data_IF_205722744506
#
_entry.id   IF_205722744506
#
_cell.length_a   1.000
_cell.length_b   1.000
_cell.length_c   1.000
_cell.angle_alpha   90.00
_cell.angle_beta   90.00
_cell.angle_gamma   90.00
#
_symmetry.space_group_name_H-M   'P 1'
#
loop_
_entity.id
_entity.type
_entity.pdbx_description
1 polymer ?
#
# COMPACT_ATOMS: atom_id res chain seq x y z
N UNK A 1 -29.23 -9.15 -4.08
CA UNK A 1 -28.15 -8.22 -3.28
C UNK A 1 -26.65 -8.68 -3.87
N UNK A 2 -26.18 -7.61 -3.88
CA UNK A 2 -24.77 -7.92 -4.97
C UNK A 2 -23.81 -6.91 -3.81
N UNK A 3 -22.49 -7.59 -3.31
CA UNK A 3 -21.64 -6.95 -2.88
C UNK A 3 -20.22 -6.76 -3.80
N UNK A 4 -19.93 -5.32 -3.58
CA UNK A 4 -18.05 -5.01 -4.55
C UNK A 4 -17.48 -5.76 -3.13
N UNK A 5 -16.76 -6.70 -4.30
CA UNK A 5 -15.41 -7.59 -3.34
C UNK A 5 -14.31 -6.68 -3.73
N UNK A 6 -13.93 -6.13 -5.19
CA UNK A 6 -12.71 -5.34 -4.78
C UNK A 6 -13.33 -3.96 -5.63
N UNK A 7 -12.77 -3.04 -5.52
CA UNK A 7 -13.35 -1.48 -6.17
C UNK A 7 -12.28 -1.50 -7.27
N UNK A 8 -12.56 -0.76 -7.97
CA UNK A 8 -12.04 -0.84 -9.34
C UNK A 8 -10.67 0.03 -9.61
N UNK A 9 -9.45 -0.58 -9.53
CA UNK A 9 -8.30 0.59 -9.81
C UNK A 9 -7.40 0.32 -10.99
N UNK A 10 -6.97 1.28 -11.38
CA UNK A 10 -6.30 1.43 -12.93
C UNK A 10 -7.28 1.70 -13.84
N UNK A 11 -6.95 0.46 -14.89
CA UNK A 11 -7.40 0.13 -15.38
C UNK A 11 -8.93 -1.47 -15.26
N UNK A 12 -8.77 -2.02 -14.32
CA UNK A 12 -9.47 -3.09 -13.46
C UNK A 12 -10.64 -2.63 -13.19
N UNK A 13 -11.44 -2.97 -13.97
CA UNK A 13 -12.89 -2.75 -13.31
C UNK A 13 -13.12 -3.16 -11.87
N UNK A 14 -14.21 -3.19 -11.41
CA UNK A 14 -14.50 -3.40 -9.87
C UNK A 14 -15.24 -5.02 -9.93
N UNK A 15 -14.72 -5.84 -9.04
CA UNK A 15 -15.14 -7.05 -8.68
C UNK A 15 -16.65 -7.29 -7.55
N UNK A 16 -17.28 -7.90 -8.21
CA UNK A 16 -18.80 -8.05 -7.89
C UNK A 16 -19.06 -9.47 -7.52
N UNK A 17 -19.41 -10.37 -6.28
CA UNK A 17 -19.85 -11.07 -5.82
C UNK A 17 -21.53 -11.15 -5.44
N UNK A 18 -21.97 -12.34 -5.92
CA UNK A 18 -23.31 -12.33 -5.05
C UNK A 18 -23.37 -13.42 -3.98
N UNK A 19 -22.12 -14.09 -3.50
CA UNK A 19 -21.89 -14.56 -2.14
C UNK A 19 -21.41 -13.57 -1.38
N UNK A 20 -22.69 -12.94 -0.26
CA UNK A 20 -22.60 -12.34 0.86
C UNK A 20 -21.48 -12.64 1.84
N UNK A 21 -20.68 -11.69 2.29
CA UNK A 21 -20.01 -12.15 3.77
C UNK A 21 -19.67 -10.62 4.31
N UNK A 22 -20.29 -11.32 5.77
CA UNK A 22 -20.20 -10.33 6.59
C UNK A 22 -19.30 -10.45 7.91
N UNK A 23 -18.46 -8.90 8.03
CA UNK A 23 -17.18 -9.67 8.95
C UNK A 23 -17.40 -8.96 10.17
N UNK A 24 -17.34 -9.74 10.86
CA UNK A 24 -17.23 -9.66 12.46
C UNK A 24 -16.40 -9.38 13.37
N UNK A 25 -15.77 -9.43 14.41
CA UNK A 25 -14.81 -9.26 15.17
C UNK A 25 -14.08 -10.45 15.07
N UNK A 26 -14.58 -11.80 15.71
CA UNK A 26 -13.96 -12.89 16.05
C UNK A 26 -14.19 -14.03 14.66
N UNK A 27 -15.65 -13.39 13.50
CA UNK A 27 -16.01 -14.42 12.57
C UNK A 27 -16.48 -13.77 11.15
N UNK A 28 -16.10 -14.37 10.45
CA UNK A 28 -17.01 -13.87 8.97
C UNK A 28 -18.05 -14.85 9.06
N UNK A 29 -19.60 -13.93 8.72
CA UNK A 29 -20.63 -14.79 8.62
C UNK A 29 -20.91 -14.55 6.91
N UNK A 30 -21.50 -16.00 6.16
CA UNK A 30 -21.26 -15.90 4.92
C UNK A 30 -23.17 -16.47 4.50
N UNK A 31 -24.06 -15.37 4.68
CA UNK A 31 -25.37 -16.11 4.98
C UNK A 31 -26.05 -16.75 3.79
N UNK A 32 -25.30 -16.94 2.61
CA UNK A 32 -26.05 -17.15 1.25
C UNK A 32 -24.75 -18.34 0.82
N UNK A 33 -24.10 -18.81 1.53
CA UNK A 33 -23.10 -19.87 1.29
C UNK A 33 -22.91 -20.99 2.32
N UNK A 34 -23.75 -21.55 2.62
CA UNK A 34 -23.76 -22.73 4.00
C UNK A 34 -22.23 -23.27 3.60
N UNK A 35 -21.96 -23.93 2.33
CA UNK A 35 -20.26 -25.06 2.13
C UNK A 35 -19.43 -24.21 2.43
N UNK A 36 -19.27 -22.89 2.70
CA UNK A 36 -18.06 -22.07 3.13
C UNK A 36 -17.51 -22.17 4.94
N UNK A 37 -17.22 -22.79 5.00
CA UNK A 37 -17.30 -22.44 6.62
C UNK A 37 -15.84 -22.97 7.05
N UNK A 38 -15.38 -22.77 8.53
CA UNK A 38 -14.17 -23.57 9.19
C UNK A 38 -13.75 -22.25 10.02
N UNK A 39 -12.28 -22.84 10.08
CA UNK A 39 -11.09 -21.60 10.80
C UNK A 39 -9.92 -21.16 10.47
N UNK A 40 -9.51 -19.68 10.36
CA UNK A 40 -8.66 -19.67 10.04
C UNK A 40 -7.47 -20.49 9.41
N UNK A 41 -6.80 -20.45 8.14
CA UNK A 41 -5.58 -21.27 8.33
C UNK A 41 -4.51 -20.90 8.94
N UNK A 42 -4.35 -19.46 9.10
CA UNK A 42 -3.20 -19.20 10.29
C UNK A 42 -3.23 -20.25 11.67
N UNK A 43 -4.80 -20.61 12.08
CA UNK A 43 -4.87 -21.36 13.37
C UNK A 43 -4.59 -22.65 13.14
N UNK A 44 -3.08 -22.89 14.00
CA UNK A 44 -3.01 -24.43 14.13
C UNK A 44 -2.74 -25.15 15.56
N UNK A 45 -2.61 -26.34 15.30
CA UNK A 45 -2.22 -27.31 16.78
C UNK A 45 -3.81 -27.47 17.62
N UNK A 46 -3.31 -27.26 18.96
CA UNK A 46 -4.34 -27.36 20.33
C UNK A 46 -5.29 -25.90 20.02
N UNK A 47 -4.41 -24.80 19.59
CA UNK A 47 -6.00 -23.65 19.64
C UNK A 47 -7.24 -24.00 18.50
N UNK A 48 -6.54 -24.50 17.32
CA UNK A 48 -7.55 -24.89 16.23
C UNK A 48 -8.59 -25.90 16.56
N UNK A 49 -8.05 -26.82 17.31
CA UNK A 49 -9.23 -28.01 18.06
C UNK A 49 -10.23 -27.04 18.83
N UNK A 50 -9.85 -26.27 20.33
CA UNK A 50 -10.41 -25.81 20.64
C UNK A 50 -11.20 -24.50 20.16
N UNK A 51 -10.73 -24.00 19.20
CA UNK A 51 -11.52 -23.42 18.56
C UNK A 51 -12.91 -23.92 17.79
N UNK A 52 -12.47 -25.45 17.51
CA UNK A 52 -13.49 -25.95 16.78
C UNK A 52 -14.66 -26.96 17.75
N UNK A 53 -13.73 -26.73 18.91
CA UNK A 53 -15.09 -27.23 20.04
C UNK A 53 -15.81 -26.29 20.31
N UNK A 54 -15.87 -25.12 20.42
CA UNK A 54 -16.25 -23.89 20.82
C UNK A 54 -17.02 -23.45 19.52
N UNK A 55 -16.52 -23.44 18.44
CA UNK A 55 -17.63 -23.48 17.32
C UNK A 55 -18.83 -24.89 17.07
N UNK A 56 -18.54 -25.54 17.71
CA UNK A 56 -19.79 -26.71 17.48
C UNK A 56 -20.88 -26.38 18.62
N UNK A 57 -20.44 -25.51 19.57
CA UNK A 57 -21.31 -25.19 21.02
C UNK A 57 -22.15 -24.00 20.69
N UNK A 58 -22.12 -23.31 19.07
CA UNK A 58 -22.83 -21.94 18.84
C UNK A 58 -23.70 -22.37 17.85
N UNK A 59 -25.03 -21.68 17.87
CA UNK A 59 -25.90 -21.60 17.49
C UNK A 59 -25.71 -21.15 15.76
N UNK A 60 -25.32 -21.66 14.71
CA UNK A 60 -25.48 -21.42 13.43
C UNK A 60 -26.07 -21.85 12.79
N UNK A 61 -27.00 -21.09 11.83
CA UNK A 61 -28.41 -21.43 10.70
C UNK A 61 -27.62 -22.30 9.96
N UNK A 62 -28.13 -23.34 9.65
CA UNK A 62 -27.86 -24.38 8.46
C UNK A 62 -27.60 -23.71 7.26
N UNK A 63 -28.48 -22.95 6.55
CA UNK A 63 -28.73 -21.91 5.43
C UNK A 63 -26.83 -21.14 5.53
N UNK A 64 -26.32 -21.00 6.33
CA UNK A 64 -25.12 -20.64 6.48
C UNK A 64 -23.50 -20.36 6.71
N UNK A 65 -22.66 -20.09 6.27
CA UNK A 65 -21.51 -20.20 7.01
C UNK A 65 -20.92 -19.34 7.73
N UNK A 66 -19.78 -19.82 8.10
CA UNK A 66 -19.17 -19.29 9.02
C UNK A 66 -17.73 -19.44 8.85
N UNK A 67 -16.67 -18.52 9.08
CA UNK A 67 -15.19 -18.90 8.90
C UNK A 67 -15.11 -17.85 10.53
N UNK A 68 -13.86 -18.33 11.61
CA UNK A 68 -13.19 -18.24 12.34
C UNK A 68 -12.01 -17.08 12.33
N UNK A 69 -12.12 -16.24 12.43
CA UNK A 69 -11.06 -15.00 12.38
C UNK A 69 -9.87 -15.44 13.16
N UNK A 70 -8.36 -15.01 12.71
CA UNK A 70 -7.48 -15.08 14.06
C UNK A 70 -6.93 -14.43 15.53
N UNK A 71 -8.43 -14.03 15.45
CA UNK A 71 -9.21 -12.81 17.01
C UNK A 71 -9.43 -13.87 17.64
N UNK A 72 -10.55 -14.96 17.16
CA UNK A 72 -11.34 -15.60 18.18
C UNK A 72 -10.37 -16.71 18.74
N UNK A 73 -8.95 -17.14 18.70
CA UNK A 73 -8.04 -17.22 19.17
C UNK A 73 -8.47 -17.31 20.76
N UNK A 74 -8.37 -18.36 21.51
CA UNK A 74 -8.96 -18.35 23.33
C UNK A 74 -10.14 -17.72 23.63
N UNK A 75 -11.29 -17.28 22.65
CA UNK A 75 -12.39 -16.86 23.23
C UNK A 75 -13.03 -17.75 23.26
N UNK A 76 -14.56 -17.24 24.33
CA UNK A 76 -15.86 -18.21 24.32
C UNK A 76 -16.68 -18.49 23.75
N UNK A 77 -17.49 -19.32 23.68
CA UNK A 77 -18.45 -19.99 22.80
C UNK A 77 -19.62 -18.66 22.90
N UNK A 78 -19.82 -18.19 23.96
CA UNK A 78 -20.32 -16.97 24.36
C UNK A 78 -20.08 -15.57 23.86
N UNK A 79 -18.32 -15.65 23.81
CA UNK A 79 -18.03 -14.19 23.02
C UNK A 79 -18.53 -15.03 21.72
N UNK A 80 -18.06 -15.58 21.20
CA UNK A 80 -18.42 -15.89 19.65
C UNK A 80 -19.67 -15.93 19.26
N UNK A 81 -20.58 -16.59 20.22
CA UNK A 81 -22.46 -16.46 19.49
C UNK A 81 -22.54 -14.63 19.58
N UNK A 82 -21.88 -13.58 20.75
CA UNK A 82 -22.28 -12.79 20.28
C UNK A 82 -21.88 -11.73 19.23
N UNK A 83 -20.59 -12.35 18.51
CA UNK A 83 -19.69 -11.41 17.67
C UNK A 83 -21.33 -12.30 16.23
N UNK A 84 -21.52 -13.39 16.54
CA UNK A 84 -22.84 -14.24 15.33
C UNK A 84 -24.15 -13.69 15.70
N UNK A 85 -24.28 -13.15 16.79
CA UNK A 85 -25.71 -12.53 16.88
C UNK A 85 -25.85 -10.79 16.62
N UNK A 86 -24.62 -10.35 16.18
CA UNK A 86 -24.63 -9.16 15.99
C UNK A 86 -24.28 -9.30 14.49
N UNK A 87 -24.02 -10.11 13.66
CA UNK A 87 -23.67 -10.71 12.27
C UNK A 87 -25.84 -11.16 11.70
N UNK A 88 -26.20 -11.56 12.53
CA UNK A 88 -27.37 -12.03 12.05
C UNK A 88 -28.18 -10.51 12.27
N UNK A 89 -28.32 -10.30 13.21
CA UNK A 89 -29.30 -9.28 13.29
C UNK A 89 -28.65 -7.99 12.39
N UNK A 90 -27.38 -8.08 11.82
CA UNK A 90 -27.09 -6.93 10.65
C UNK A 90 -27.63 -7.75 9.24
N UNK A 91 -27.50 -8.92 8.79
CA UNK A 91 -28.07 -9.78 7.84
C UNK A 91 -29.24 -9.38 7.81
N UNK A 92 -30.28 -9.51 8.88
CA UNK A 92 -31.82 -9.26 8.75
C UNK A 92 -32.09 -7.65 8.34
N UNK A 93 -31.00 -6.87 8.90
CA UNK A 93 -31.09 -5.45 8.56
C UNK A 93 -31.28 -5.55 6.82
N UNK A 94 -30.15 -5.78 6.43
CA UNK A 94 -29.92 -5.46 5.06
C UNK A 94 -30.99 -6.61 4.02
N UNK A 95 -31.16 -7.62 4.77
CA UNK A 95 -32.59 -8.18 4.33
C UNK A 95 -33.95 -7.26 4.18
N UNK A 96 -34.20 -6.80 5.04
CA UNK A 96 -35.27 -6.17 5.45
C UNK A 96 -35.24 -4.51 4.31
N UNK A 97 -34.29 -3.83 4.17
CA UNK A 97 -33.44 -2.74 3.44
C UNK A 97 -33.84 -3.32 2.17
N UNK A 98 -33.27 -4.52 1.56
CA UNK A 98 -33.27 -4.93 0.20
C UNK A 98 -34.59 -4.85 -0.07
N UNK A 99 -36.11 -5.34 0.76
CA UNK A 99 -37.25 -5.38 0.32
C UNK A 99 -37.80 -4.20 0.01
N UNK A 100 -37.90 -3.23 1.24
CA UNK A 100 -37.92 -2.02 1.08
C UNK A 100 -37.60 -0.75 0.05
N UNK A 101 -36.87 -1.18 -0.50
CA UNK A 101 -36.10 0.07 -1.00
C UNK A 101 -35.87 -0.91 -2.53
N UNK A 102 -36.21 0.25 -3.56
CA UNK A 102 -36.36 -0.29 -5.00
C UNK A 102 -34.33 -0.18 -5.34
N UNK A 103 -34.68 -1.12 -6.42
CA UNK A 103 -32.94 -1.30 -6.82
C UNK A 103 -32.83 -0.67 -8.47
N UNK A 104 -31.70 0.42 -8.85
CA UNK A 104 -30.10 0.06 -7.90
C UNK A 104 -30.18 1.34 -6.57
N UNK A 105 -29.85 0.75 -5.33
CA UNK A 105 -30.16 1.41 -4.00
C UNK A 105 -28.54 1.19 -3.30
N UNK A 106 -27.66 1.45 -2.90
CA UNK A 106 -26.90 1.44 -1.69
C UNK A 106 -27.41 1.23 -0.45
N UNK A 107 -27.52 -0.26 0.20
CA UNK A 107 -27.83 -1.07 1.07
C UNK A 107 -27.10 -0.88 2.66
N UNK A 108 -26.13 -0.98 2.04
CA UNK A 108 -24.93 -0.98 3.33
C UNK A 108 -23.64 -0.54 2.63
N UNK A 109 -23.16 0.15 3.58
CA UNK A 109 -21.69 0.85 3.43
C UNK A 109 -20.72 0.01 4.51
N UNK A 110 -19.83 -0.26 4.42
CA UNK A 110 -19.54 -1.09 4.92
C UNK A 110 -18.53 0.46 6.77
N UNK A 111 -19.01 -0.66 7.68
CA UNK A 111 -18.68 0.42 8.71
C UNK A 111 -17.80 1.74 8.72
N UNK A 112 -17.91 2.95 9.26
CA UNK A 112 -17.00 3.95 10.01
C UNK A 112 -15.39 3.18 9.77
N UNK A 113 -14.59 3.90 9.48
CA UNK A 113 -13.10 3.71 9.63
C UNK A 113 -12.71 2.98 11.26
N UNK A 114 -13.18 3.92 12.11
CA UNK A 114 -13.05 3.84 13.57
C UNK A 114 -13.70 2.53 14.06
N UNK A 115 -14.88 2.28 13.82
CA UNK A 115 -15.59 1.11 13.90
C UNK A 115 -14.43 -0.19 13.20
N UNK A 116 -14.25 -0.22 12.03
CA UNK A 116 -13.39 -1.19 11.82
C UNK A 116 -11.99 -1.27 12.20
N UNK A 117 -11.32 -0.13 12.75
CA UNK A 117 -10.27 -0.18 13.56
C UNK A 117 -10.26 -0.81 15.04
N UNK A 118 -11.49 -0.58 15.64
CA UNK A 118 -12.13 -1.17 16.68
C UNK A 118 -11.83 -2.62 16.36
N UNK A 119 -12.91 -2.62 15.72
CA UNK A 119 -13.11 -4.59 15.04
C UNK A 119 -12.23 -5.46 14.84
N UNK A 120 -10.55 -4.60 14.14
CA UNK A 120 -9.67 -5.00 13.81
C UNK A 120 -8.25 -5.67 14.66
N UNK A 121 -8.63 -4.52 15.34
CA UNK A 121 -7.00 -4.00 16.02
C UNK A 121 -7.41 -3.70 17.64
N UNK A 122 -8.38 -3.56 17.98
CA UNK A 122 -8.39 -3.71 19.61
C UNK A 122 -8.51 -5.01 20.39
N UNK A 123 -7.43 -5.08 21.06
CA UNK A 123 -6.76 -6.68 21.49
C UNK A 123 -6.53 -6.24 23.37
N UNK A 124 -6.71 -7.25 23.93
CA UNK A 124 -6.14 -7.52 25.41
C UNK A 124 -5.10 -6.79 25.44
N UNK A 125 -3.95 -6.24 24.82
CA UNK A 125 -3.01 -5.95 24.89
C UNK A 125 -2.85 -4.34 24.79
N UNK A 126 -4.02 -4.06 24.29
CA UNK A 126 -4.37 -2.37 24.33
C UNK A 126 -4.89 -2.16 25.71
N UNK A 127 -4.21 -0.76 26.22
CA UNK A 127 -4.67 -0.23 27.58
C UNK A 127 -5.68 0.53 27.33
N UNK A 128 -5.43 0.98 25.87
CA UNK A 128 -6.22 2.70 26.06
C UNK A 128 -6.78 3.05 24.65
N UNK A 129 -8.26 3.19 24.01
CA UNK A 129 -8.40 3.66 22.73
C UNK A 129 -8.93 5.21 22.81
N UNK A 130 -7.94 6.43 22.34
CA UNK A 130 -8.70 7.52 22.53
C UNK A 130 -9.19 8.15 21.39
N UNK A 131 -10.43 8.47 21.30
CA UNK A 131 -10.85 9.43 20.35
C UNK A 131 -11.35 10.49 20.87
N UNK A 132 -10.84 11.35 19.92
CA UNK A 132 -10.98 13.18 19.89
C UNK A 132 -12.27 14.28 19.39
N UNK A 133 -13.71 13.41 18.83
CA UNK A 133 -14.77 13.62 18.43
C UNK A 133 -15.57 12.77 19.05
N UNK A 134 -16.65 13.72 19.66
CA UNK A 134 -17.69 13.00 20.74
C UNK A 134 -18.32 11.89 19.78
N UNK A 135 -18.85 12.26 18.36
CA UNK A 135 -19.79 11.48 17.37
C UNK A 135 -19.08 10.50 17.22
N UNK A 136 -17.55 10.22 16.62
CA UNK A 136 -17.26 8.86 16.50
C UNK A 136 -17.03 8.14 18.26
N UNK A 137 -16.92 8.95 18.92
CA UNK A 137 -17.10 8.07 20.25
C UNK A 137 -18.17 7.53 21.05
N UNK A 138 -19.34 7.91 20.83
CA UNK A 138 -20.65 7.72 20.84
C UNK A 138 -20.54 6.23 20.01
N UNK A 139 -20.18 6.29 18.92
CA UNK A 139 -20.41 5.17 17.55
C UNK A 139 -19.29 4.28 17.96
N UNK A 140 -18.31 4.58 18.26
CA UNK A 140 -17.56 3.46 19.04
C UNK A 140 -17.71 2.93 19.81
N UNK A 141 -18.69 3.43 21.24
CA UNK A 141 -19.20 3.19 22.52
C UNK A 141 -20.31 2.12 22.13
N UNK A 142 -21.04 2.41 21.53
CA UNK A 142 -22.39 1.89 20.59
C UNK A 142 -21.63 0.46 20.22
N UNK A 143 -20.86 0.56 19.21
CA UNK A 143 -20.56 -1.38 18.73
C UNK A 143 -20.04 -1.59 20.11
N UNK A 144 -18.92 -1.10 20.88
CA UNK A 144 -17.91 -2.07 21.72
C UNK A 144 -18.87 -2.58 23.20
N UNK A 145 -20.10 -1.92 23.57
CA UNK A 145 -21.02 -2.43 23.86
C UNK A 145 -22.27 -3.15 23.59
N UNK A 146 -22.13 -3.28 22.31
CA UNK A 146 -22.91 -4.58 21.67
C UNK A 146 -21.89 -5.97 21.49
N UNK A 147 -21.04 -5.88 21.00
CA UNK A 147 -19.56 -6.81 20.86
C UNK A 147 -19.08 -7.35 21.00
N UNK A 148 -18.15 -6.19 22.22
CA UNK A 148 -17.23 -6.31 23.05
C UNK A 148 -17.29 -5.35 24.79
N UNK A 149 -18.22 -6.03 25.60
CA UNK A 149 -18.70 -5.17 26.59
C UNK A 149 -17.31 -5.35 27.52
N UNK A 150 -16.50 -6.25 27.63
CA UNK A 150 -15.70 -6.43 28.24
C UNK A 150 -14.51 -5.00 27.86
N UNK A 151 -14.39 -4.82 26.60
CA UNK A 151 -13.21 -3.42 26.56
C UNK A 151 -14.12 -2.44 26.81
N UNK A 152 -15.47 -1.95 27.18
CA UNK A 152 -15.49 -0.49 27.44
C UNK A 152 -14.78 0.46 28.09
N UNK A 153 -14.08 -0.07 29.06
CA UNK A 153 -13.13 0.68 29.66
C UNK A 153 -12.21 1.25 29.54
N UNK A 154 -11.78 0.66 28.20
CA UNK A 154 -10.43 1.03 27.71
C UNK A 154 -10.81 1.82 26.43
N UNK A 155 -11.98 2.21 25.94
CA UNK A 155 -12.52 3.19 25.33
C UNK A 155 -12.68 4.61 25.64
N UNK A 156 -12.07 5.99 25.42
CA UNK A 156 -12.11 7.09 26.15
C UNK A 156 -12.51 8.17 25.16
N UNK A 157 -13.03 9.44 25.55
CA UNK A 157 -13.08 10.84 24.84
C UNK A 157 -12.12 11.16 25.31
N UNK A 158 -11.33 11.84 24.12
CA UNK A 158 -10.16 12.62 24.42
C UNK A 158 -10.47 14.15 24.06
N UNK A 159 -10.17 15.14 25.54
CA UNK A 159 -10.64 16.09 26.37
C UNK A 159 -9.71 17.49 25.99
N UNK A 160 -8.22 16.87 25.85
CA UNK A 160 -7.29 18.18 26.35
C UNK A 160 -6.98 18.97 25.60
N UNK A 161 -6.45 20.17 25.47
CA UNK A 161 -5.57 20.95 24.34
C UNK A 161 -5.01 20.58 23.57
N UNK A 162 -4.17 20.03 23.64
CA UNK A 162 -3.34 19.26 22.94
C UNK A 162 -3.38 18.60 21.72
N UNK A 163 -3.74 18.72 20.62
CA UNK A 163 -4.02 17.53 19.72
C UNK A 163 -3.63 16.14 19.70
N UNK A 164 -4.63 15.27 19.97
CA UNK A 164 -4.12 13.76 19.84
C UNK A 164 -3.12 13.59 19.12
N UNK A 165 -3.04 13.65 17.94
CA UNK A 165 -1.43 13.06 17.03
C UNK A 165 -0.82 13.83 17.31
N UNK A 166 -0.49 15.41 18.02
CA UNK A 166 0.42 16.22 18.12
C UNK A 166 0.99 15.45 19.85
N UNK A 167 0.17 15.09 20.55
CA UNK A 167 0.58 14.61 21.81
C UNK A 167 1.26 13.55 21.90
N UNK A 168 0.89 12.48 20.81
CA UNK A 168 1.52 11.49 20.65
C UNK A 168 2.66 11.23 19.59
N UNK A 169 2.90 12.24 19.10
CA UNK A 169 3.84 12.18 17.47
C UNK A 169 3.47 11.53 16.58
N UNK A 170 2.37 11.69 16.34
CA UNK A 170 1.78 10.73 15.38
C UNK A 170 2.16 11.19 13.97
N UNK A 171 1.86 12.51 14.08
CA UNK A 171 1.81 13.38 12.46
C UNK A 171 3.37 13.10 11.78
N UNK A 172 4.50 13.06 12.20
CA UNK A 172 5.69 13.08 12.06
C UNK A 172 6.18 11.83 11.74
N UNK A 173 4.89 10.60 12.02
CA UNK A 173 5.43 9.25 11.50
C UNK A 173 3.93 8.97 10.39
N UNK A 174 3.54 9.93 10.44
CA UNK A 174 2.67 9.88 9.26
C UNK A 174 3.26 10.45 7.45
N UNK A 175 3.76 11.50 8.26
CA UNK A 175 4.66 12.02 7.45
C UNK A 175 6.15 11.24 6.53
N UNK A 176 6.32 10.34 7.70
CA UNK A 176 7.36 9.33 6.99
C UNK A 176 7.05 8.35 5.86
N UNK A 177 5.29 8.16 6.06
CA UNK A 177 4.87 7.54 5.33
C UNK A 177 5.18 8.08 3.61
N UNK A 178 4.89 9.20 3.28
CA UNK A 178 5.25 10.01 2.38
C UNK A 178 6.24 9.51 1.61
N UNK A 179 7.34 9.85 2.49
CA UNK A 179 9.17 10.20 2.31
C UNK A 179 9.55 8.83 1.22
N UNK A 180 10.10 9.38 0.85
CA UNK A 180 10.81 8.03 -0.34
C UNK A 180 11.90 7.15 0.68
N UNK A 181 12.47 8.20 1.31
CA UNK A 181 13.92 8.15 2.47
C UNK A 181 13.23 7.88 3.84
N UNK A 182 13.77 7.27 4.51
CA UNK A 182 13.14 7.10 6.31
C UNK A 182 14.59 7.08 6.55
N UNK A 183 14.98 7.57 8.04
CA UNK A 183 16.18 7.65 8.76
C UNK A 183 16.08 6.68 9.65
N UNK A 184 17.15 6.22 9.81
CA UNK A 184 17.16 5.30 10.72
C UNK A 184 17.76 5.93 12.69
N UNK A 185 17.63 5.22 13.42
CA UNK A 185 18.11 5.83 14.62
C UNK A 185 19.78 5.85 14.56
N UNK A 186 20.51 4.89 14.05
CA UNK A 186 22.06 5.20 14.19
C UNK A 186 22.64 6.15 13.21
N UNK A 187 21.93 6.79 12.19
CA UNK A 187 21.77 7.49 11.29
C UNK A 187 21.78 7.09 9.81
N UNK A 188 22.01 5.44 10.10
CA UNK A 188 21.34 5.22 8.34
C UNK A 188 20.25 5.88 7.75
N UNK A 189 19.66 4.97 7.00
CA UNK A 189 18.66 5.78 5.75
C UNK A 189 18.25 4.08 5.02
N UNK A 190 17.01 3.92 5.17
CA UNK A 190 16.13 3.07 4.33
C UNK A 190 15.57 4.00 3.04
N UNK A 191 15.28 3.53 1.83
CA UNK A 191 14.69 4.23 0.25
C UNK A 191 14.32 3.15 -0.07
N UNK A 192 13.04 3.47 -0.19
CA UNK A 192 11.54 2.50 -0.42
C UNK A 192 11.20 2.81 -1.89
N UNK A 193 11.35 1.97 -2.89
CA UNK A 193 11.29 2.24 -4.41
C UNK A 193 10.14 1.19 -4.96
N UNK A 194 8.84 1.93 -5.23
CA UNK A 194 7.84 1.05 -5.59
C UNK A 194 8.12 0.58 -7.18
N UNK A 195 8.47 0.57 -8.31
CA UNK A 195 8.78 -1.06 -9.22
C UNK A 195 6.85 -1.03 -10.17
N UNK A 196 7.09 -1.06 -11.31
CA UNK A 196 5.89 -2.12 -11.89
C UNK A 196 5.24 -3.13 -11.31
N UNK A 197 6.36 -4.20 -11.08
CA UNK A 197 5.74 -5.64 -10.29
C UNK A 197 6.31 -5.77 -9.15
N UNK A 198 7.04 -5.26 -8.74
CA UNK A 198 7.71 -4.97 -6.59
C UNK A 198 7.83 -3.69 -5.90
N UNK A 199 8.66 -3.65 -5.45
CA UNK A 199 8.66 -2.63 -4.11
C UNK A 199 9.97 -3.30 -3.56
N UNK A 200 11.10 -2.30 -4.12
CA UNK A 200 12.43 -2.69 -3.58
C UNK A 200 13.17 -1.54 -2.99
N UNK A 201 13.65 -1.91 -1.31
CA UNK A 201 14.18 -1.57 -0.86
C UNK A 201 15.81 -1.47 -0.29
N UNK A 202 16.67 -0.16 -0.07
CA UNK A 202 17.84 0.22 -0.27
C UNK A 202 18.44 0.45 1.36
N UNK A 203 19.31 0.05 1.78
CA UNK A 203 19.77 0.28 2.81
C UNK A 203 20.83 0.98 3.01
N UNK A 204 21.15 2.10 3.69
CA UNK A 204 22.50 3.37 3.35
C UNK A 204 22.88 3.06 4.82
N UNK A 205 24.61 2.77 5.23
CA UNK A 205 24.56 2.92 6.25
C UNK A 205 25.08 4.59 6.48
N UNK A 206 25.07 4.96 7.93
CA UNK A 206 25.88 6.23 7.87
C UNK A 206 27.19 6.65 7.79
N UNK A 207 27.62 7.89 7.69
CA UNK A 207 28.67 8.23 6.76
C UNK A 207 29.86 7.99 7.95
N UNK A 208 29.18 8.23 9.22
CA UNK A 208 30.00 8.35 10.51
C UNK A 208 30.18 6.88 11.05
N UNK A 209 31.27 6.08 11.04
CA UNK A 209 31.10 4.94 11.74
C UNK A 209 31.93 5.10 12.79
N UNK A 210 31.19 4.99 13.82
CA UNK A 210 31.62 5.14 15.65
C UNK A 210 31.97 3.83 16.15
N UNK A 211 32.05 2.80 15.32
CA UNK A 211 31.85 1.12 15.47
C UNK A 211 33.40 1.17 15.04
N UNK A 212 34.65 0.18 15.94
CA UNK A 212 35.97 -0.18 14.81
C UNK A 212 35.69 -1.21 14.21
N UNK A 213 34.56 -2.08 13.65
CA UNK A 213 34.69 -2.84 12.69
C UNK A 213 33.04 -2.97 11.60
N UNK A 214 33.43 -2.78 10.99
CA UNK A 214 32.02 -2.41 9.57
C UNK A 214 31.17 -3.59 9.46
N UNK A 215 31.34 -4.93 10.04
CA UNK A 215 30.66 -5.97 9.93
C UNK A 215 29.82 -5.50 11.13
N UNK A 216 30.22 -4.82 12.05
CA UNK A 216 28.92 -4.54 13.47
C UNK A 216 28.49 -3.39 12.98
N UNK A 217 28.99 -2.37 12.48
CA UNK A 217 28.50 -1.68 11.98
C UNK A 217 27.35 -1.73 11.20
N UNK A 218 27.58 -2.95 10.06
CA UNK A 218 26.34 -3.31 9.13
C UNK A 218 25.19 -4.10 9.40
N UNK A 219 25.50 -5.05 10.43
CA UNK A 219 24.56 -5.71 11.45
C UNK A 219 23.57 -4.40 12.22
N UNK A 220 24.39 -3.71 12.79
CA UNK A 220 23.36 -2.75 13.87
C UNK A 220 22.66 -2.30 12.79
N UNK A 221 22.99 -1.62 11.30
CA UNK A 221 21.85 -0.82 10.91
C UNK A 221 20.99 -1.95 10.17
N UNK A 222 21.46 -3.18 9.60
CA UNK A 222 20.84 -4.13 9.25
C UNK A 222 19.13 -4.33 10.18
N UNK A 223 19.84 -4.92 11.26
CA UNK A 223 18.82 -4.78 12.48
C UNK A 223 17.60 -3.30 12.77
N UNK A 224 18.24 -2.17 12.89
CA UNK A 224 17.20 -1.16 12.56
C UNK A 224 16.46 -1.15 11.23
N UNK A 225 17.40 -1.11 9.93
CA UNK A 225 16.56 -1.44 9.27
C UNK A 225 15.49 -2.44 9.15
N UNK A 226 15.64 -3.72 9.48
CA UNK A 226 14.53 -4.98 9.76
C UNK A 226 13.28 -4.22 10.28
N UNK A 227 13.17 -3.36 11.71
CA UNK A 227 12.51 -3.27 12.45
C UNK A 227 12.04 -1.86 11.27
N UNK A 228 12.32 -1.22 10.83
CA UNK A 228 11.69 0.25 10.06
C UNK A 228 10.90 -0.08 9.28
N UNK A 229 11.76 -1.20 8.22
CA UNK A 229 10.73 -1.64 6.49
C UNK A 229 9.62 -2.46 7.39
N UNK A 230 9.81 -3.21 8.22
CA UNK A 230 8.24 -3.60 8.78
C UNK A 230 7.65 -3.07 9.28
N UNK A 231 7.40 -1.91 10.13
CA UNK A 231 6.90 -0.58 10.23
C UNK A 231 6.45 0.08 9.17
N UNK A 232 7.06 0.29 8.69
CA UNK A 232 6.99 1.15 6.92
C UNK A 232 5.86 0.19 5.70
N UNK A 233 6.16 -0.98 5.81
CA UNK A 233 5.18 -2.09 4.92
C UNK A 233 4.00 -1.76 5.74
N UNK A 234 4.11 -1.66 6.56
CA UNK A 234 2.19 -1.70 7.78
C UNK A 234 1.54 -0.41 7.49
N UNK A 235 2.30 0.85 7.30
CA UNK A 235 2.13 2.25 7.79
C UNK A 235 1.72 2.69 6.33
N UNK A 236 2.39 2.18 5.03
CA UNK A 236 2.17 2.08 3.51
C UNK A 236 1.47 1.47 3.31
N UNK A 237 0.76 0.37 3.78
CA UNK A 237 -0.05 -1.24 3.32
C UNK A 237 0.63 -1.49 1.89
N UNK A 238 1.71 -1.65 1.97
CA UNK A 238 2.82 -2.31 0.85
C UNK A 238 2.39 -3.94 0.74
N UNK A 239 1.61 -4.02 -0.20
CA UNK A 239 1.90 -5.53 -0.64
C UNK A 239 2.29 -6.13 -1.92
N UNK A 240 2.33 -7.64 -1.73
CA UNK A 240 3.19 -8.10 -3.30
C UNK A 240 4.09 -8.42 -2.71
N UNK A 241 5.21 -8.48 -3.76
CA UNK A 241 6.51 -9.24 -3.77
C UNK A 241 7.32 -7.76 -3.22
N UNK A 242 8.24 -7.98 -2.37
CA UNK A 242 9.38 -7.03 -2.13
C UNK A 242 10.43 -7.16 -1.79
N UNK A 243 11.49 -6.88 -2.32
CA UNK A 243 12.81 -7.16 -1.95
C UNK A 243 13.76 -6.12 -1.63
N UNK A 244 14.54 -6.56 -0.37
CA UNK A 244 15.35 -5.41 0.51
C UNK A 244 16.69 -6.00 0.25
N UNK A 245 17.42 -5.23 -0.01
CA UNK A 245 18.87 -5.50 -0.34
C UNK A 245 19.33 -4.92 1.29
N UNK A 246 19.67 -5.68 1.97
CA UNK A 246 20.52 -5.21 3.28
C UNK A 246 21.97 -5.32 2.84
N UNK A 247 23.07 -4.68 3.58
CA UNK A 247 24.32 -4.27 3.41
C UNK A 247 25.14 -5.42 4.07
N UNK A 248 25.85 -5.14 3.09
CA UNK A 248 26.71 -7.26 3.29
C UNK A 248 27.29 -7.43 4.31
N UNK A 249 27.02 -8.66 4.89
CA UNK A 249 27.65 -9.35 5.91
C UNK A 249 28.22 -10.44 5.68
N UNK A 250 29.22 -10.38 6.33
CA UNK A 250 30.66 -11.83 5.72
C UNK A 250 29.77 -12.95 6.86
N UNK A 251 29.61 -12.89 7.94
CA UNK A 251 29.47 -13.49 8.54
C UNK A 251 28.02 -14.57 8.72
N UNK A 252 28.17 -15.58 8.43
CA UNK A 252 26.25 -16.56 8.51
C UNK A 252 25.67 -16.18 9.86
N UNK A 253 26.11 -15.73 10.96
CA UNK A 253 25.52 -15.69 12.11
C UNK A 253 24.77 -14.63 12.17
N UNK A 254 25.38 -13.31 11.73
CA UNK A 254 24.69 -12.14 11.55
C UNK A 254 23.62 -12.18 10.47
N UNK A 255 23.55 -12.71 9.47
CA UNK A 255 22.70 -13.01 8.03
C UNK A 255 21.19 -13.45 9.04
N UNK A 256 21.61 -14.65 9.82
CA UNK A 256 20.62 -15.46 10.66
C UNK A 256 19.91 -14.05 11.21
N UNK A 257 20.45 -13.71 12.00
CA UNK A 257 19.85 -12.67 13.18
C UNK A 257 19.16 -11.50 12.96
N UNK A 258 19.22 -10.91 11.57
CA UNK A 258 18.95 -10.16 10.88
C UNK A 258 17.69 -10.71 10.04
N UNK A 259 17.82 -12.52 9.86
CA UNK A 259 16.52 -12.97 9.27
C UNK A 259 15.48 -13.25 9.98
N UNK A 260 16.33 -13.82 11.45
CA UNK A 260 15.20 -13.75 13.12
C UNK A 260 14.81 -12.82 13.13
N UNK A 261 15.08 -10.75 12.96
CA UNK A 261 14.57 -9.81 13.63
C UNK A 261 13.47 -9.33 12.49
N UNK A 262 14.08 -9.55 10.97
CA UNK A 262 13.12 -9.64 10.37
C UNK A 262 11.81 -10.11 10.36
N UNK A 263 11.59 -11.30 10.75
CA UNK A 263 10.65 -12.38 11.23
C UNK A 263 9.68 -12.27 12.54
N UNK A 264 10.46 -11.30 13.50
CA UNK A 264 10.15 -11.31 14.72
C UNK A 264 9.27 -9.68 14.48
N UNK A 265 9.72 -9.01 13.95
CA UNK A 265 9.17 -7.51 13.44
C UNK A 265 8.16 -7.64 12.65
N UNK A 266 7.62 -8.29 12.08
CA UNK A 266 6.86 -9.28 10.83
C UNK A 266 5.59 -10.08 11.53
N UNK A 267 6.02 -9.95 12.64
CA UNK A 267 5.12 -11.36 13.69
C UNK A 267 3.38 -10.66 14.54
N UNK A 268 3.88 -9.30 14.31
CA UNK A 268 2.24 -8.18 14.89
C UNK A 268 1.77 -7.75 13.58
N UNK A 269 2.20 -8.32 12.40
CA UNK A 269 1.71 -7.86 10.97
C UNK A 269 0.12 -8.83 10.75
N UNK A 270 -1.08 -8.04 10.54
CA UNK A 270 -2.10 -8.53 10.38
C UNK A 270 -1.92 -9.35 9.12
N UNK A 271 -1.48 -8.47 8.33
CA UNK A 271 -1.09 -9.13 6.77
C UNK A 271 -0.35 -10.86 6.55
N UNK A 272 -1.22 -11.91 5.98
CA UNK A 272 0.31 -12.69 5.84
C UNK A 272 1.59 -12.30 5.06
N UNK A 273 2.48 -12.86 6.02
CA UNK A 273 3.80 -12.55 5.56
C UNK A 273 4.26 -14.17 4.75
N UNK A 274 5.44 -14.04 4.22
CA UNK A 274 6.57 -15.35 3.33
C UNK A 274 7.74 -14.47 3.06
N UNK A 275 9.20 -15.07 4.51
CA UNK A 275 10.18 -14.21 3.70
C UNK A 275 11.21 -15.48 3.68
N UNK A 276 11.78 -15.23 2.71
CA UNK A 276 13.06 -15.89 2.06
C UNK A 276 13.87 -15.88 3.14
N UNK A 277 15.14 -16.78 2.88
CA UNK A 277 16.39 -16.34 3.63
C UNK A 277 17.51 -14.94 2.71
N UNK A 278 18.03 -14.51 3.36
CA UNK A 278 19.11 -13.85 2.59
C UNK A 278 20.61 -14.11 2.07
N UNK A 279 19.90 -14.13 0.58
CA UNK A 279 20.61 -14.70 -0.61
C UNK A 279 22.08 -14.57 -0.53
N UNK A 280 22.95 -14.74 -1.61
CA UNK A 280 24.31 -14.89 -1.55
C UNK A 280 24.57 -13.41 -2.13
N UNK A 281 23.75 -12.70 -2.90
CA UNK A 281 24.11 -11.21 -2.74
C UNK A 281 23.76 -10.16 -1.78
N UNK A 282 23.24 -10.76 -1.13
CA UNK A 282 22.88 -9.94 0.39
C UNK A 282 21.01 -9.43 0.10
N UNK A 283 20.48 -10.07 -0.79
CA UNK A 283 19.05 -9.49 -1.01
C UNK A 283 18.27 -11.00 0.30
N UNK A 284 17.10 -10.17 0.41
CA UNK A 284 16.33 -10.47 1.31
C UNK A 284 14.79 -10.26 0.37
N UNK A 285 14.22 -11.17 0.15
CA UNK A 285 12.70 -11.67 -0.47
C UNK A 285 11.79 -12.09 0.30
N UNK A 286 10.86 -11.06 0.11
CA UNK A 286 9.29 -11.16 0.98
C UNK A 286 8.44 -11.05 0.00
N UNK A 287 7.33 -11.99 0.26
CA UNK A 287 5.47 -11.78 0.15
C UNK A 287 4.79 -11.29 1.00
N UNK A 288 4.13 -10.17 0.80
CA UNK A 288 3.12 -9.57 1.70
C UNK A 288 1.69 -10.00 1.37
N UNK A 289 0.36 -9.93 2.04
CA UNK A 289 -0.62 -10.12 1.13
C UNK A 289 -1.03 -8.79 1.43
N UNK A 290 -1.39 -8.11 0.01
CA UNK A 290 -2.14 -7.15 -0.14
C UNK A 290 -3.44 -6.94 0.76
N UNK A 291 -3.99 -6.25 1.70
CA UNK A 291 -5.03 -6.04 2.07
C UNK A 291 -5.82 -5.02 1.66
N UNK A 292 -5.44 -3.87 1.25
CA UNK A 292 -5.82 -2.90 0.54
C UNK A 292 -5.01 -2.39 -0.48
N UNK A 293 -5.42 -1.05 -1.20
CA UNK A 293 -4.14 -0.28 -2.00
C UNK A 293 -3.08 0.24 -1.35
N UNK A 294 -2.18 0.30 -1.89
CA UNK A 294 -0.86 1.20 -0.94
C UNK A 294 -1.03 2.55 -0.81
N UNK A 295 -0.59 3.14 0.41
CA UNK A 295 -0.93 4.64 0.42
C UNK A 295 -0.54 5.51 -1.00
N UNK A 296 0.54 5.23 -1.64
CA UNK A 296 0.91 5.69 -2.97
C UNK A 296 0.15 5.57 -3.77
N UNK A 297 -0.40 4.78 -3.96
CA UNK A 297 -1.27 3.74 -4.76
C UNK A 297 -2.86 4.87 -4.83
N UNK A 298 -2.87 5.64 -3.80
CA UNK A 298 -4.59 6.28 -3.10
C UNK A 298 -4.46 7.23 -3.24
N UNK A 299 -2.88 8.27 -3.05
CA UNK A 299 -2.75 9.41 -2.28
C UNK A 299 -2.22 9.98 -3.47
N UNK A 300 -1.21 9.17 -4.38
CA UNK A 300 -0.08 9.48 -5.66
C UNK A 300 -1.02 10.22 -7.05
N UNK A 301 -0.37 10.64 -7.70
CA UNK A 301 -0.82 10.69 -9.21
C UNK A 301 0.98 10.58 -9.96
N UNK A 302 0.77 9.43 -10.54
CA UNK A 302 1.49 9.41 -11.74
C UNK A 302 2.61 10.55 -12.19
N UNK A 303 3.48 10.98 -12.42
CA UNK A 303 3.94 12.30 -12.93
C UNK A 303 4.05 12.34 -14.11
N UNK A 304 3.84 13.59 -14.55
CA UNK A 304 3.07 13.72 -16.07
C UNK A 304 4.66 13.93 -16.99
N UNK A 305 5.72 14.49 -16.04
CA UNK A 305 6.82 14.66 -17.03
C UNK A 305 7.25 13.62 -17.40
N UNK A 306 7.63 12.29 -15.97
CA UNK A 306 8.73 11.53 -16.31
C UNK A 306 7.81 9.74 -16.30
N UNK A 307 6.24 9.98 -16.11
CA UNK A 307 5.68 8.91 -16.45
C UNK A 307 5.80 8.09 -15.32
N UNK A 308 6.13 8.30 -14.37
CA UNK A 308 6.76 7.16 -13.59
C UNK A 308 8.02 6.79 -13.38
N UNK A 309 8.58 7.34 -14.50
CA UNK A 309 10.70 6.67 -14.41
C UNK A 309 11.24 7.48 -13.46
N UNK A 310 11.36 8.22 -13.04
CA UNK A 310 11.85 9.27 -12.24
C UNK A 310 13.26 10.21 -12.56
N UNK A 311 13.62 9.87 -14.03
CA UNK A 311 14.72 10.47 -14.74
C UNK A 311 13.84 11.35 -15.82
N UNK A 312 14.55 11.92 -16.74
CA UNK A 312 13.86 12.47 -18.28
C UNK A 312 15.45 12.40 -19.01
N UNK A 313 15.11 12.71 -20.73
CA UNK A 313 16.30 12.87 -21.38
C UNK A 313 16.73 13.96 -21.15
N UNK A 314 17.87 14.02 -20.77
CA UNK A 314 18.83 15.60 -21.04
C UNK A 314 18.03 16.32 -22.53
N UNK A 315 18.55 17.63 -22.59
CA UNK A 315 17.96 18.32 -23.28
C UNK A 315 19.23 18.57 -24.62
N UNK A 316 20.40 18.39 -24.57
CA UNK A 316 21.01 17.55 -25.72
C UNK A 316 20.62 16.20 -26.23
N UNK A 317 20.13 15.54 -25.86
CA UNK A 317 20.29 13.82 -26.04
C UNK A 317 18.52 13.98 -26.92
N UNK A 318 17.23 14.94 -26.02
CA UNK A 318 16.45 15.14 -26.75
C UNK A 318 16.17 16.17 -27.88
N UNK A 319 17.07 17.15 -27.96
CA UNK A 319 17.15 17.49 -28.86
C UNK A 319 18.01 17.05 -30.54
N UNK A 320 18.78 15.49 -30.27
CA UNK A 320 19.27 15.09 -31.28
C UNK A 320 18.15 14.46 -31.64
N UNK A 321 17.45 13.67 -30.88
CA UNK A 321 16.33 12.81 -30.98
C UNK A 321 15.73 13.20 -31.90
N UNK A 322 15.10 14.75 -31.43
CA UNK A 322 14.11 15.51 -32.52
C UNK A 322 14.47 15.42 -34.01
N UNK A 323 15.93 16.44 -33.86
CA UNK A 323 16.65 16.54 -35.22
C UNK A 323 16.35 15.18 -36.11
N UNK A 324 16.70 14.29 -35.80
CA UNK A 324 16.53 12.62 -36.53
C UNK A 324 15.57 12.58 -37.25
N UNK A 325 14.19 12.30 -36.00
CA UNK A 325 12.96 12.67 -36.38
C UNK A 325 12.59 13.38 -37.52
N UNK A 326 13.21 14.87 -37.61
CA UNK A 326 13.00 16.03 -38.33
C UNK A 326 13.72 15.10 -39.86
N UNK A 327 15.18 15.05 -39.81
CA UNK A 327 15.33 13.99 -40.64
C UNK A 327 15.06 13.41 -41.34
N UNK A 328 14.17 12.17 -40.78
CA UNK A 328 13.16 11.48 -40.99
C UNK A 328 11.80 11.65 -41.59
N UNK A 329 11.38 12.40 -41.04
CA UNK A 329 10.03 13.25 -41.68
C UNK A 329 10.19 14.17 -43.23
N UNK A 330 11.72 14.76 -43.67
CA UNK A 330 11.71 15.49 -44.59
C UNK A 330 12.62 14.43 -45.07
N UNK A 331 12.27 13.16 -45.04
CA UNK A 331 13.09 12.27 -46.64
C UNK A 331 11.78 11.24 -46.90
N UNK A 332 10.79 12.08 -45.71
CA UNK A 332 9.81 11.02 -46.82
C UNK A 332 8.71 12.07 -47.87
N UNK A 333 8.40 11.57 -49.08
CA UNK A 333 7.55 12.28 -50.36
C UNK A 333 6.64 12.77 -49.67
N UNK A 334 6.34 14.40 -50.29
CA UNK A 334 5.25 15.17 -50.68
C UNK A 334 5.36 15.93 -49.03
N UNK A 335 6.44 16.12 -48.70
CA UNK A 335 7.03 16.85 -47.78
C UNK A 335 7.54 18.18 -48.11
N UNK A 336 6.48 19.38 -47.76
CA UNK A 336 7.71 21.09 -47.66
C UNK A 336 7.38 21.52 -46.95
N UNK A 337 6.68 21.52 -45.57
CA UNK A 337 7.02 22.35 -44.34
C UNK A 337 7.55 20.62 -43.04
N UNK A 338 8.61 20.74 -42.28
CA UNK A 338 8.35 20.18 -40.83
C UNK A 338 8.06 21.17 -39.55
N UNK A 339 7.69 21.46 -38.63
CA UNK A 339 7.26 22.36 -37.62
C UNK A 339 7.90 21.20 -36.48
N UNK A 340 8.86 21.31 -35.66
CA UNK A 340 8.76 20.93 -34.41
C UNK A 340 8.89 21.90 -33.22
N UNK A 341 7.61 22.03 -32.71
CA UNK A 341 7.11 22.22 -31.66
C UNK A 341 7.93 21.76 -30.31
N UNK A 342 8.66 22.03 -29.44
CA UNK A 342 9.83 21.98 -28.83
C UNK A 342 9.76 22.76 -27.45
N UNK A 343 10.24 22.48 -25.64
CA UNK A 343 10.26 23.08 -25.04
C UNK A 343 11.19 24.39 -25.15
N UNK A 344 11.36 25.63 -24.59
CA UNK A 344 12.57 26.81 -25.17
C UNK A 344 13.94 26.55 -25.21
N UNK A 345 14.21 25.41 -23.73
CA UNK A 345 15.48 24.70 -24.07
C UNK A 345 16.29 23.83 -25.24
N UNK A 346 15.21 23.40 -25.56
CA UNK A 346 15.76 22.52 -26.33
C UNK A 346 15.81 23.31 -27.76
N UNK A 347 14.44 24.15 -28.54
CA UNK A 347 14.82 25.36 -29.44
C UNK A 347 15.88 25.91 -29.35
N UNK A 348 16.64 26.63 -27.99
CA UNK A 348 17.23 27.27 -28.00
C UNK A 348 18.78 26.19 -28.60
N UNK A 349 18.90 24.73 -27.69
CA UNK A 349 20.04 24.48 -28.36
C UNK A 349 19.73 23.79 -29.81
N UNK A 350 18.70 23.75 -30.59
CA UNK A 350 18.41 23.28 -31.71
C UNK A 350 18.88 24.27 -32.86
N UNK A 351 18.65 25.47 -32.17
CA UNK A 351 18.49 26.53 -33.07
C UNK A 351 20.22 27.45 -32.99
N UNK A 352 20.98 27.47 -32.25
CA UNK A 352 22.32 27.58 -32.17
C UNK A 352 23.35 26.70 -32.24
N UNK A 353 23.28 25.73 -31.42
CA UNK A 353 24.29 24.60 -31.57
C UNK A 353 24.11 23.31 -33.13
N UNK A 354 22.53 23.37 -33.34
CA UNK A 354 22.80 22.27 -34.20
C UNK A 354 22.03 23.10 -36.07
N UNK A 355 22.55 24.57 -35.78
CA UNK A 355 22.00 25.18 -36.94
C UNK A 355 22.29 24.69 -38.22
N UNK A 356 23.80 24.43 -38.29
CA UNK A 356 24.23 23.48 -39.48
C UNK A 356 23.44 22.50 -39.92
N UNK A 357 23.04 21.28 -38.67
CA UNK A 357 22.65 19.97 -39.20
C UNK A 357 21.04 20.28 -39.79
N UNK A 358 20.51 21.54 -39.44
CA UNK A 358 19.11 21.86 -39.63
C UNK A 358 19.02 22.12 -41.16
N UNK A 359 20.35 23.05 -41.36
CA UNK A 359 20.19 23.57 -42.59
C UNK A 359 20.84 22.58 -43.76
N UNK A 360 21.42 21.78 -43.21
CA UNK A 360 21.89 20.68 -44.21
C UNK A 360 20.81 19.67 -44.83
N UNK A 361 19.87 19.29 -43.58
CA UNK A 361 18.81 18.58 -43.82
C UNK A 361 17.52 19.46 -45.05
N UNK A 362 17.46 20.54 -44.74
CA UNK A 362 16.90 21.35 -45.43
C UNK A 362 17.10 21.84 -47.11
N UNK A 363 18.73 21.23 -47.16
CA UNK A 363 19.26 21.75 -48.12
C UNK A 363 19.04 20.50 -49.29
N UNK A 364 19.77 19.54 -48.60
CA UNK A 364 19.44 17.63 -48.70
C UNK A 364 17.97 17.63 -48.99
N UNK A 365 17.26 17.41 -48.51
CA UNK A 365 15.65 17.20 -48.94
C UNK A 365 14.64 18.15 -49.09
N UNK A 366 15.15 19.37 -49.78
CA UNK A 366 14.14 20.36 -50.12
C UNK A 366 13.19 20.75 -49.31
N UNK A 367 12.91 20.98 -48.09
CA UNK A 367 11.92 21.08 -47.33
C UNK A 367 12.66 22.29 -45.94
N UNK A 368 11.69 22.98 -45.72
CA UNK A 368 11.69 24.19 -45.09
C UNK A 368 11.49 23.37 -43.68
N UNK A 369 12.60 23.50 -42.20
CA UNK A 369 12.46 22.91 -40.87
C UNK A 369 12.20 24.47 -40.37
N UNK A 370 11.46 24.20 -39.30
CA UNK A 370 10.44 25.45 -38.71
C UNK A 370 10.73 24.65 -36.97
N UNK A 371 11.61 25.50 -36.38
CA UNK A 371 11.45 24.77 -34.80
C UNK A 371 10.85 25.76 -34.31
N UNK A 372 9.70 25.94 -33.47
CA UNK A 372 8.92 26.37 -32.70
C UNK A 372 9.18 26.47 -30.61
N UNK A 373 10.05 27.44 -30.45
CA UNK A 373 10.16 27.09 -29.16
C UNK A 373 8.63 27.55 -28.20
N UNK A 374 8.11 26.63 -27.46
CA UNK A 374 7.29 26.43 -26.84
C UNK A 374 7.14 26.63 -25.41
N UNK A 375 6.64 27.63 -24.51
CA UNK A 375 7.41 27.82 -23.48
C UNK A 375 6.10 27.23 -22.72
N UNK A 376 4.93 26.81 -22.55
CA UNK A 376 4.18 25.81 -22.09
C UNK A 376 4.50 24.10 -22.32
N UNK A 377 5.73 24.01 -22.84
CA UNK A 377 5.73 22.50 -23.30
C UNK A 377 7.16 22.34 -22.22
N UNK A 378 7.22 21.32 -21.66
CA UNK A 378 8.33 20.62 -20.84
C UNK A 378 9.22 19.75 -21.26
N UNK A 379 10.34 19.10 -21.13
CA UNK A 379 10.86 18.78 -21.56
C UNK A 379 10.36 17.02 -20.56
N UNK A 380 10.31 15.80 -20.89
CA UNK A 380 10.48 15.54 -22.13
C UNK A 380 9.49 15.81 -23.21
N UNK A 381 8.69 16.26 -23.33
CA UNK A 381 7.42 16.34 -24.51
C UNK A 381 7.61 17.77 -25.92
N UNK A 382 7.53 17.12 -27.12
CA UNK A 382 7.22 17.44 -28.00
C UNK A 382 6.44 17.48 -29.14
N UNK A 383 6.64 18.03 -29.99
CA UNK A 383 5.66 17.39 -31.57
C UNK A 383 6.65 17.70 -32.89
N UNK A 384 6.46 16.95 -33.68
CA UNK A 384 6.71 16.86 -34.72
C UNK A 384 5.89 16.99 -35.85
N UNK A 385 5.27 17.70 -36.26
CA UNK A 385 4.26 17.59 -37.82
C UNK A 385 5.03 18.12 -39.25
N UNK A 386 4.57 17.73 -39.57
CA UNK A 386 4.60 17.64 -41.44
C UNK A 386 3.57 18.27 -41.67
#
# INVERSE_FOLDING_TARGET
IVQVEKEERGNKGAALTTFISLAGRYMVLMPNNPRAGGISRRIEGEERAALRDALNSINIPESMGVIVRTAGIGRSSEELQWDLDYLLHLWSAIQQAAEERKAPVLILQESNVIIRAIRDYLRDDIDQVLIDSEESYNEAMHFVEQVMPHFKNKVRLYQDQVPLFNRYQIESQIESAFQREVQLPSGGSIVIDPTEALVSIDINSARATKGGDIEETALQTNLEAADEIARQLRLRDIGGLIVVDFIDMMAAKNQREVENRVREAMSSDRARVQTGRISRFGLLEMSRQRLRPSLGETSAKVCPRCSGQGTIRDTKSLALSILRLVEEEANKEKSAEIRAVVPVNVGSYLLNEKRTAIYAIEQRSNVRVVVIPAPHLDTPHFEVVR
#
